data_IF_670476675271
#
_entry.id   IF_670476675271
#
_cell.length_a   1.000
_cell.length_b   1.000
_cell.length_c   1.000
_cell.angle_alpha   90.00
_cell.angle_beta   90.00
_cell.angle_gamma   90.00
#
_symmetry.space_group_name_H-M   'P 1'
#
loop_
_entity.id
_entity.type
_entity.pdbx_description
1 polymer ?
#
# COMPACT_ATOMS: atom_id res chain seq x y z
N UNK A 1 26.82 29.37 -3.15
CA UNK A 1 26.61 28.71 -1.76
C UNK A 1 25.35 27.33 -1.98
N UNK A 2 24.24 28.47 -1.68
CA UNK A 2 22.68 27.66 -1.82
C UNK A 2 22.73 26.79 -3.18
N UNK A 3 23.12 27.39 -4.70
CA UNK A 3 23.06 26.77 -5.67
C UNK A 3 23.76 25.27 -5.61
N UNK A 4 25.25 25.70 -5.08
CA UNK A 4 26.55 24.56 -5.33
C UNK A 4 25.54 23.14 -4.58
N UNK A 5 24.75 23.57 -3.43
CA UNK A 5 24.50 22.12 -2.53
C UNK A 5 23.11 22.00 -3.21
N UNK A 6 22.02 22.61 -3.50
CA UNK A 6 21.02 22.42 -4.88
C UNK A 6 21.45 21.43 -5.92
N UNK A 7 22.64 21.74 -5.99
CA UNK A 7 23.32 20.72 -7.66
C UNK A 7 24.02 19.42 -7.05
N UNK A 8 24.28 19.55 -5.53
CA UNK A 8 25.20 18.46 -5.13
C UNK A 8 24.08 17.67 -5.13
N UNK A 9 22.72 17.68 -4.21
CA UNK A 9 21.50 17.32 -3.97
C UNK A 9 21.12 16.36 -5.25
N UNK A 10 21.05 17.39 -6.00
CA UNK A 10 20.60 17.11 -7.18
C UNK A 10 21.27 15.54 -7.90
N UNK A 11 22.65 15.92 -8.07
CA UNK A 11 23.53 14.94 -8.82
C UNK A 11 23.47 13.82 -7.61
N UNK A 12 23.33 13.30 -6.82
CA UNK A 12 23.07 12.27 -5.74
C UNK A 12 21.83 11.76 -5.79
N UNK A 13 20.77 12.39 -5.83
CA UNK A 13 19.42 12.14 -6.85
C UNK A 13 19.57 11.14 -7.74
N UNK A 14 20.57 11.93 -9.08
CA UNK A 14 20.30 11.48 -10.33
C UNK A 14 21.21 9.94 -9.91
N UNK A 15 22.05 9.44 -9.72
CA UNK A 15 22.88 8.78 -9.49
C UNK A 15 22.39 7.90 -8.80
N UNK A 16 21.55 7.31 -7.63
CA UNK A 16 20.55 7.11 -7.27
C UNK A 16 19.82 6.76 -8.15
N UNK A 17 18.84 7.25 -8.60
CA UNK A 17 17.87 6.79 -9.37
C UNK A 17 18.23 6.06 -10.53
N UNK A 18 19.89 6.11 -11.36
CA UNK A 18 19.57 5.69 -12.21
C UNK A 18 20.51 3.94 -11.63
N UNK A 19 21.09 4.03 -10.69
CA UNK A 19 20.98 2.73 -9.80
C UNK A 19 19.68 2.02 -9.42
N UNK A 20 18.74 2.58 -9.38
CA UNK A 20 17.94 2.11 -9.21
C UNK A 20 16.65 1.57 -10.85
N UNK A 21 17.27 2.22 -11.67
CA UNK A 21 16.75 1.95 -13.19
C UNK A 21 17.49 0.93 -13.38
N UNK A 22 18.36 0.36 -13.62
CA UNK A 22 19.32 -0.75 -13.36
C UNK A 22 18.44 -1.95 -12.71
N UNK A 23 17.80 -1.60 -11.92
CA UNK A 23 17.35 -2.92 -11.09
C UNK A 23 16.16 -2.83 -11.70
N UNK A 24 15.43 -1.91 -11.55
CA UNK A 24 13.98 -2.24 -12.24
C UNK A 24 13.70 -2.30 -13.99
N UNK A 25 15.11 -2.23 -14.97
CA UNK A 25 15.22 -2.93 -16.37
C UNK A 25 15.56 -4.27 -16.60
N UNK A 26 16.32 -4.85 -15.29
CA UNK A 26 16.76 -6.20 -15.31
C UNK A 26 15.21 -6.98 -14.78
N UNK A 27 14.89 -6.36 -13.59
CA UNK A 27 13.47 -7.10 -13.48
C UNK A 27 12.48 -6.90 -14.23
N UNK A 28 12.42 -6.01 -15.63
CA UNK A 28 11.03 -6.25 -16.35
C UNK A 28 12.04 -6.93 -17.50
N UNK A 29 13.01 -7.10 -18.46
CA UNK A 29 13.87 -7.91 -19.25
C UNK A 29 13.38 -8.96 -18.65
N UNK A 30 13.12 -9.63 -17.54
CA UNK A 30 13.57 -11.01 -17.04
C UNK A 30 12.65 -11.21 -16.17
N UNK A 31 11.03 -10.49 -16.93
CA UNK A 31 9.62 -10.58 -16.02
C UNK A 31 9.04 -11.41 -15.59
N UNK A 32 8.90 -12.67 -16.03
CA UNK A 32 8.49 -13.84 -15.88
C UNK A 32 8.77 -14.45 -14.58
N UNK A 33 10.31 -14.56 -14.66
CA UNK A 33 11.13 -14.78 -13.78
C UNK A 33 11.13 -14.28 -12.49
N UNK A 34 10.98 -12.77 -12.55
CA UNK A 34 11.23 -11.45 -11.88
C UNK A 34 9.57 -12.03 -10.96
N UNK A 35 8.66 -12.07 -11.53
CA UNK A 35 7.41 -12.50 -10.85
C UNK A 35 7.09 -13.68 -9.99
N UNK A 36 7.87 -14.47 -10.63
CA UNK A 36 8.04 -16.09 -9.78
C UNK A 36 9.32 -16.13 -8.32
N UNK A 37 10.12 -14.89 -8.56
CA UNK A 37 10.83 -14.98 -7.59
C UNK A 37 11.00 -13.28 -6.56
N UNK A 38 10.14 -14.36 -5.20
CA UNK A 38 9.77 -12.82 -4.33
C UNK A 38 10.95 -12.12 -4.45
N UNK A 39 12.09 -12.33 -3.73
CA UNK A 39 13.42 -11.38 -3.55
C UNK A 39 13.40 -10.53 -4.72
N UNK A 40 13.25 -10.71 -6.00
CA UNK A 40 13.66 -10.01 -7.45
C UNK A 40 12.27 -8.99 -7.62
N UNK A 41 10.81 -9.65 -7.14
CA UNK A 41 9.96 -8.65 -7.18
C UNK A 41 9.85 -7.37 -6.32
N UNK A 42 10.37 -8.01 -5.15
CA UNK A 42 10.73 -6.44 -3.99
C UNK A 42 11.54 -6.14 -3.98
N UNK A 43 13.29 -6.52 -5.03
CA UNK A 43 14.12 -5.47 -5.23
C UNK A 43 13.11 -4.60 -6.24
N UNK A 44 13.01 -5.00 -6.98
CA UNK A 44 12.28 -4.07 -8.07
C UNK A 44 11.32 -3.11 -7.74
N UNK A 45 10.23 -3.63 -6.93
CA UNK A 45 9.42 -2.87 -5.93
C UNK A 45 9.76 -1.52 -5.17
N UNK A 46 11.00 -1.71 -4.18
CA UNK A 46 11.96 -0.82 -3.48
C UNK A 46 12.16 0.30 -4.38
N UNK A 47 13.09 -0.35 -5.29
CA UNK A 47 13.71 0.60 -6.07
C UNK A 47 12.63 1.55 -7.05
N UNK A 48 11.41 0.83 -7.35
CA UNK A 48 10.75 1.93 -7.92
C UNK A 48 10.08 3.13 -6.70
N UNK A 49 9.59 2.45 -5.81
CA UNK A 49 9.40 3.33 -3.84
C UNK A 49 10.26 4.37 -4.28
N UNK A 50 11.72 3.99 -3.85
CA UNK A 50 13.19 4.96 -4.03
C UNK A 50 13.55 6.23 -4.74
N UNK A 51 12.76 5.74 -6.00
CA UNK A 51 12.96 6.81 -7.11
C UNK A 51 11.75 8.25 -6.98
N UNK A 52 10.32 7.09 -6.05
CA UNK A 52 9.33 7.74 -6.22
C UNK A 52 9.36 8.84 -5.37
N UNK A 53 10.21 8.24 -4.26
CA UNK A 53 10.73 9.37 -2.81
C UNK A 53 11.29 10.30 -3.07
N UNK A 54 12.48 9.67 -3.77
CA UNK A 54 13.02 10.51 -3.85
C UNK A 54 13.02 12.19 -5.23
N UNK A 55 12.00 12.04 -5.82
CA UNK A 55 11.82 12.56 -6.80
C UNK A 55 10.47 13.55 -6.04
N UNK A 56 9.44 13.05 -5.02
CA UNK A 56 8.58 14.00 -4.13
C UNK A 56 9.98 14.69 -3.67
N UNK A 57 10.94 14.36 -3.55
CA UNK A 57 10.91 15.26 -2.70
C UNK A 57 11.80 16.39 -2.93
N UNK A 58 11.98 16.40 -3.89
CA UNK A 58 12.91 17.41 -4.62
C UNK A 58 11.72 17.83 -5.57
N UNK A 59 10.61 17.50 -5.72
CA UNK A 59 9.43 18.31 -6.27
C UNK A 59 9.41 18.25 -7.93
N UNK A 60 9.69 16.81 -8.11
CA UNK A 60 10.19 15.91 -9.82
C UNK A 60 8.53 15.61 -10.12
N UNK A 61 7.16 15.98 -10.17
CA UNK A 61 6.03 15.67 -10.26
C UNK A 61 5.85 14.41 -11.07
N UNK A 62 6.51 14.23 -12.22
CA UNK A 62 6.37 13.87 -13.22
C UNK A 62 7.29 12.42 -13.11
N UNK A 63 8.36 12.57 -12.73
CA UNK A 63 9.25 11.50 -12.04
C UNK A 63 8.15 10.51 -11.23
N UNK A 64 7.92 11.36 -9.99
CA UNK A 64 7.40 10.70 -8.92
C UNK A 64 5.85 10.05 -9.77
N UNK A 65 5.11 10.83 -10.84
CA UNK A 65 3.81 10.26 -11.32
C UNK A 65 4.37 9.00 -11.87
N UNK A 66 5.32 9.23 -13.06
CA UNK A 66 5.55 7.92 -13.31
C UNK A 66 6.13 6.22 -12.92
N UNK A 67 7.08 7.22 -11.85
CA UNK A 67 7.72 5.72 -10.81
C UNK A 67 6.57 4.98 -9.94
N UNK A 68 5.61 6.01 -9.65
CA UNK A 68 4.47 5.66 -9.05
C UNK A 68 3.81 4.58 -9.70
N UNK A 69 3.14 4.65 -11.10
CA UNK A 69 2.52 4.00 -11.72
C UNK A 69 3.00 2.50 -12.27
N UNK A 70 4.58 2.68 -12.17
CA UNK A 70 5.42 1.30 -12.06
C UNK A 70 5.25 0.62 -11.14
N UNK A 71 5.17 1.19 -9.79
CA UNK A 71 5.32 0.55 -8.32
C UNK A 71 4.21 0.17 -7.90
N UNK A 72 3.18 0.13 -8.75
CA UNK A 72 0.89 -0.11 -8.75
C UNK A 72 1.25 -0.89 -9.46
N UNK A 73 1.93 -1.40 -10.48
CA UNK A 73 1.56 -2.08 -11.70
C UNK A 73 2.74 -3.40 -11.05
N UNK A 74 3.76 -3.30 -10.61
CA UNK A 74 4.60 -4.14 -10.21
C UNK A 74 3.71 -4.68 -8.75
N UNK A 75 3.08 -4.26 -7.96
CA UNK A 75 2.35 -4.77 -6.93
C UNK A 75 1.01 -5.47 -7.30
N UNK A 76 0.16 -4.99 -8.31
CA UNK A 76 -0.79 -5.56 -8.87
C UNK A 76 -0.16 -7.29 -9.64
N UNK A 77 0.96 -7.70 -10.40
CA UNK A 77 1.43 -8.38 -10.69
C UNK A 77 2.14 -9.29 -9.27
N UNK A 78 2.35 -8.81 -8.02
CA UNK A 78 3.07 -9.79 -7.29
C UNK A 78 1.97 -9.79 -6.84
N UNK A 79 0.66 -9.31 -6.17
CA UNK A 79 -0.47 -9.48 -5.58
C UNK A 79 -1.08 -10.85 -6.45
N UNK A 80 -0.84 -10.66 -7.75
CA UNK A 80 -1.83 -11.97 -8.90
C UNK A 80 -0.71 -13.08 -9.44
N UNK A 81 0.39 -13.54 -8.56
CA UNK A 81 1.25 -14.58 -9.75
C UNK A 81 0.90 -15.42 -10.59
N UNK A 82 -0.54 -15.81 -10.54
CA UNK A 82 -1.36 -16.38 -11.48
C UNK A 82 -1.48 -15.28 -13.12
N UNK A 83 -1.15 -14.43 -13.15
CA UNK A 83 -1.16 -13.57 -14.01
C UNK A 83 -0.02 -13.79 -14.72
N UNK A 84 -0.01 -14.20 -16.28
CA UNK A 84 0.83 -15.22 -17.13
C UNK A 84 1.02 -13.75 -18.09
N UNK A 85 2.49 -13.66 -18.15
CA UNK A 85 3.04 -12.45 -18.56
C UNK A 85 2.71 -12.65 -20.07
N UNK A 86 2.26 -11.74 -20.88
CA UNK A 86 1.90 -11.58 -22.21
C UNK A 86 3.25 -10.64 -23.10
N UNK A 87 3.56 -10.94 -24.16
CA UNK A 87 4.56 -9.62 -24.87
C UNK A 87 3.92 -8.64 -24.66
N UNK A 88 2.65 -8.33 -24.62
CA UNK A 88 1.90 -7.03 -24.87
C UNK A 88 2.22 -6.49 -23.43
N UNK A 89 2.10 -7.20 -21.96
CA UNK A 89 2.55 -6.80 -20.85
C UNK A 89 3.49 -6.51 -20.88
N UNK A 90 4.64 -6.89 -21.08
CA UNK A 90 6.14 -6.26 -21.51
C UNK A 90 6.43 -5.49 -22.11
N UNK A 91 5.84 -5.33 -23.47
CA UNK A 91 5.99 -4.21 -24.30
C UNK A 91 5.78 -3.17 -23.56
N UNK A 92 4.32 -3.15 -22.90
CA UNK A 92 3.78 -1.41 -22.61
C UNK A 92 4.60 -1.41 -20.85
N UNK A 93 4.94 -2.07 -19.87
CA UNK A 93 6.15 -1.89 -18.92
C UNK A 93 7.28 -1.41 -19.29
N UNK A 94 7.88 -1.70 -20.36
CA UNK A 94 9.07 -1.17 -20.66
C UNK A 94 8.98 0.18 -21.29
N UNK A 95 7.99 0.68 -22.15
CA UNK A 95 7.91 1.93 -22.61
C UNK A 95 7.40 3.15 -21.31
N UNK A 96 6.51 2.74 -20.20
CA UNK A 96 6.23 3.36 -18.65
C UNK A 96 7.83 3.41 -18.72
N UNK A 97 8.42 2.12 -18.40
CA UNK A 97 10.47 2.14 -17.62
C UNK A 97 10.74 3.75 -19.04
N UNK A 98 11.24 2.90 -20.02
CA UNK A 98 11.69 3.72 -21.18
C UNK A 98 11.23 6.05 -21.05
N UNK A 99 10.05 6.26 -20.46
CA UNK A 99 9.36 7.30 -20.08
C UNK A 99 10.43 7.59 -18.66
N UNK A 100 10.23 6.84 -17.91
CA UNK A 100 10.86 7.52 -16.46
C UNK A 100 12.53 7.53 -16.97
N UNK A 101 13.21 6.51 -17.37
CA UNK A 101 14.63 6.40 -18.16
C UNK A 101 14.61 8.22 -18.62
N UNK A 102 14.10 8.20 -19.84
CA UNK A 102 13.81 9.76 -20.27
C UNK A 102 13.85 11.13 -19.49
N UNK A 103 13.18 10.79 -18.55
CA UNK A 103 13.12 12.16 -17.57
C UNK A 103 14.26 12.42 -16.67
N UNK A 104 14.65 11.27 -16.54
CA UNK A 104 15.81 11.08 -15.58
C UNK A 104 17.46 11.66 -15.91
N UNK A 105 17.18 11.32 -17.31
CA UNK A 105 18.18 11.88 -18.52
C UNK A 105 18.40 13.24 -19.17
N UNK A 106 16.60 13.68 -19.08
CA UNK A 106 16.82 15.25 -19.38
C UNK A 106 17.12 16.07 -18.18
N UNK A 107 17.07 15.43 -16.94
CA UNK A 107 16.95 15.95 -15.57
C UNK A 107 18.54 16.09 -15.74
N UNK A 108 19.18 14.94 -15.55
CA UNK A 108 21.07 14.76 -16.22
C UNK A 108 21.06 16.03 -16.97
N UNK A 109 20.37 15.93 -18.26
CA UNK A 109 21.44 16.67 -18.87
C UNK A 109 20.90 18.42 -18.53
N UNK A 110 19.97 18.71 -18.82
CA UNK A 110 19.54 19.78 -18.03
C UNK A 110 19.61 20.44 -16.70
N UNK A 111 20.25 19.69 -15.75
CA UNK A 111 19.64 20.04 -14.13
C UNK A 111 18.70 20.26 -14.11
N UNK A 112 17.48 20.20 -14.70
CA UNK A 112 16.56 20.83 -14.83
C UNK A 112 15.43 20.08 -15.68
N UNK A 113 13.76 20.13 -15.67
CA UNK A 113 13.07 19.55 -16.52
C UNK A 113 12.21 20.25 -17.24
N UNK A 114 12.45 21.29 -18.13
CA UNK A 114 11.63 22.02 -18.76
C UNK A 114 10.77 21.48 -19.19
N UNK A 115 9.02 22.47 -18.75
CA UNK A 115 7.63 21.88 -18.64
C UNK A 115 7.49 21.44 -20.16
N UNK A 116 7.76 22.04 -20.84
CA UNK A 116 7.62 21.65 -22.44
C UNK A 116 7.78 20.15 -22.88
N UNK A 117 9.13 19.69 -22.55
CA UNK A 117 9.51 18.66 -22.64
C UNK A 117 8.74 17.15 -21.64
N UNK A 118 8.75 17.73 -20.51
CA UNK A 118 7.88 16.90 -20.19
C UNK A 118 6.16 16.58 -20.53
N UNK A 119 5.54 17.67 -21.02
CA UNK A 119 4.25 17.86 -21.35
C UNK A 119 4.05 17.12 -22.53
N UNK A 120 5.17 17.11 -23.59
CA UNK A 120 5.12 16.11 -24.92
C UNK A 120 5.51 14.97 -24.68
N UNK A 121 5.93 14.81 -23.35
CA UNK A 121 6.89 13.01 -23.50
C UNK A 121 5.75 12.70 -22.36
N UNK A 122 5.01 13.24 -21.27
CA UNK A 122 3.63 12.77 -20.65
C UNK A 122 2.50 12.74 -20.88
N UNK A 123 2.19 13.41 -22.66
CA UNK A 123 1.33 13.44 -23.66
C UNK A 123 1.29 11.89 -24.11
N UNK A 124 2.50 11.59 -24.31
CA UNK A 124 3.14 10.69 -25.03
C UNK A 124 2.91 9.39 -24.59
N UNK A 125 2.73 9.48 -23.28
CA UNK A 125 2.87 8.20 -22.04
C UNK A 125 1.21 8.06 -21.21
N UNK A 126 0.55 8.86 -21.37
CA UNK A 126 0.02 8.67 -20.73
C UNK A 126 -1.60 7.82 -21.23
N UNK A 127 -1.77 7.54 -22.82
CA UNK A 127 -1.95 6.58 -23.42
C UNK A 127 -1.71 5.46 -23.02
N UNK A 128 -0.53 5.29 -22.83
CA UNK A 128 0.29 3.81 -22.44
C UNK A 128 0.05 3.50 -20.90
N UNK A 129 -0.46 4.25 -19.94
CA UNK A 129 -0.56 3.87 -18.67
C UNK A 129 -2.53 3.73 -18.82
N UNK A 130 -2.82 4.26 -19.34
CA UNK A 130 -4.48 3.67 -20.36
C UNK A 130 -4.11 2.27 -20.25
N UNK A 131 -3.89 2.19 -21.68
CA UNK A 131 -3.57 0.79 -22.35
C UNK A 131 -2.73 -0.43 -21.68
N UNK A 132 -1.96 0.27 -20.88
CA UNK A 132 -1.57 -0.93 -19.74
C UNK A 132 -2.55 -1.23 -18.67
N UNK A 133 -3.31 -0.54 -18.13
CA UNK A 133 -4.13 -0.42 -16.74
C UNK A 133 -5.35 -1.35 -17.76
N UNK A 134 -5.71 -1.39 -18.50
CA UNK A 134 -6.85 -1.76 -18.94
C UNK A 134 -6.59 -3.74 -19.31
N UNK A 135 -5.34 -3.47 -19.68
CA UNK A 135 -4.74 -4.46 -20.27
C UNK A 135 -4.29 -5.84 -19.08
N UNK A 136 -3.61 -4.80 -18.01
CA UNK A 136 -3.28 -5.61 -16.90
C UNK A 136 -4.54 -6.20 -16.46
N UNK A 137 -5.56 -5.14 -15.74
CA UNK A 137 -6.46 -5.74 -15.32
C UNK A 137 -7.71 -6.55 -16.17
N UNK A 138 -7.74 -6.99 -17.61
CA UNK A 138 -7.86 -8.12 -18.28
C UNK A 138 -6.70 -9.59 -18.34
N UNK A 139 -5.79 -9.31 -18.09
CA UNK A 139 -5.10 -10.48 -17.57
C UNK A 139 -5.39 -10.79 -16.27
N UNK A 140 -5.59 -10.00 -15.13
CA UNK A 140 -5.99 -10.63 -13.72
C UNK A 140 -7.18 -11.37 -14.00
N UNK A 141 -7.95 -10.71 -14.56
CA UNK A 141 -9.52 -11.35 -14.66
C UNK A 141 -9.17 -12.45 -15.14
N UNK A 142 -8.60 -12.73 -16.89
CA UNK A 142 -8.33 -14.03 -16.88
C UNK A 142 -7.95 -14.89 -16.13
N UNK A 143 -6.57 -14.82 -15.32
CA UNK A 143 -5.95 -15.68 -14.46
C UNK A 143 -6.91 -16.07 -13.14
N UNK A 144 -7.80 -15.27 -12.99
CA UNK A 144 -9.29 -15.90 -11.85
C UNK A 144 -9.49 -16.70 -12.92
N UNK A 145 -10.56 -16.52 -14.05
CA UNK A 145 -11.19 -17.54 -14.69
C UNK A 145 -10.58 -18.67 -15.26
N UNK A 146 -9.68 -18.73 -15.61
CA UNK A 146 -8.81 -20.12 -15.77
C UNK A 146 -8.29 -20.71 -14.35
N UNK A 147 -8.25 -20.34 -13.50
CA UNK A 147 -8.40 -21.35 -11.95
C UNK A 147 -9.80 -21.87 -11.89
N UNK A 148 -10.85 -21.53 -12.32
CA UNK A 148 -11.96 -21.93 -12.94
C UNK A 148 -12.29 -23.34 -12.92
N UNK A 149 -11.80 -24.18 -14.09
CA UNK A 149 -11.67 -24.98 -14.77
C UNK A 149 -10.59 -26.21 -13.46
N UNK A 150 -10.33 -26.27 -12.55
CA UNK A 150 -9.31 -26.83 -12.14
C UNK A 150 -10.85 -27.50 -11.04
N UNK A 151 -11.17 -28.31 -10.85
CA UNK A 151 -12.15 -28.60 -9.79
C UNK A 151 -11.58 -28.93 -8.85
N UNK A 152 -11.10 -27.85 -7.53
CA UNK A 152 -11.01 -28.14 -6.67
C UNK A 152 -11.94 -27.13 -5.18
N UNK A 153 -12.68 -27.94 -4.50
CA UNK A 153 -13.04 -27.22 -3.38
C UNK A 153 -12.57 -25.96 -3.09
N UNK A 154 -13.64 -24.78 -2.66
CA UNK A 154 -12.89 -23.94 -2.52
C UNK A 154 -12.39 -23.37 -1.12
N UNK A 155 -11.03 -23.41 -1.52
CA UNK A 155 -9.87 -23.41 -0.13
C UNK A 155 -10.00 -21.69 0.14
N UNK A 156 -10.28 -21.81 1.67
CA UNK A 156 -10.34 -20.78 2.39
C UNK A 156 -9.52 -19.76 1.97
N UNK A 157 -8.72 -19.31 1.41
CA UNK A 157 -7.25 -18.79 0.98
C UNK A 157 -7.46 -17.66 0.03
N UNK A 158 -8.01 -18.14 -1.56
CA UNK A 158 -8.70 -17.42 -2.38
C UNK A 158 -9.40 -16.13 -2.14
N UNK A 159 -10.50 -16.61 -1.31
CA UNK A 159 -11.17 -15.66 -0.52
C UNK A 159 -10.84 -14.34 0.14
N UNK A 160 -9.54 -14.82 0.97
CA UNK A 160 -9.13 -14.24 1.87
C UNK A 160 -7.90 -13.14 0.62
N UNK A 161 -7.46 -13.48 -0.05
CA UNK A 161 -6.51 -12.59 -1.37
C UNK A 161 -7.51 -11.53 -1.68
N UNK A 162 -8.54 -11.46 -2.04
CA UNK A 162 -9.53 -10.60 -2.59
C UNK A 162 -9.85 -9.43 -1.67
N UNK A 163 -10.07 -9.98 -0.40
CA UNK A 163 -10.26 -9.31 0.81
C UNK A 163 -9.72 -8.15 1.79
N UNK A 164 -8.50 -8.48 1.11
CA UNK A 164 -7.12 -8.01 1.97
C UNK A 164 -7.07 -7.08 1.57
N UNK A 165 -7.01 -6.21 0.40
CA UNK A 165 -6.83 -4.88 0.32
C UNK A 165 -8.30 -4.07 0.29
N UNK A 166 -9.21 -4.78 0.82
CA UNK A 166 -10.55 -4.16 0.78
C UNK A 166 -10.64 -3.92 2.44
N UNK A 167 -9.65 -5.01 3.27
CA UNK A 167 -9.74 -5.22 4.52
C UNK A 167 -8.52 -3.99 4.59
N UNK A 168 -7.65 -3.64 4.48
CA UNK A 168 -6.69 -2.55 4.71
C UNK A 168 -7.29 -1.37 4.56
N UNK A 169 -7.30 -1.16 3.26
CA UNK A 169 -8.45 0.26 2.99
C UNK A 169 -9.59 1.16 4.12
N UNK A 170 -10.08 0.07 4.25
CA UNK A 170 -11.17 -0.44 5.55
C UNK A 170 -10.53 0.16 6.82
N UNK A 171 -10.42 -0.65 7.01
CA UNK A 171 -9.49 -0.46 8.82
C UNK A 171 -8.43 0.97 8.70
N UNK A 172 -7.75 1.68 7.57
CA UNK A 172 -6.97 3.12 7.58
C UNK A 172 -7.56 3.43 7.42
N UNK A 173 -9.33 3.75 6.92
CA UNK A 173 -10.18 4.64 6.61
C UNK A 173 -10.74 4.93 8.32
N UNK A 174 -10.72 4.39 8.69
CA UNK A 174 -11.18 4.03 10.18
C UNK A 174 -10.10 4.06 11.15
N UNK A 175 -9.13 3.57 11.20
CA UNK A 175 -8.02 4.22 11.66
C UNK A 175 -7.46 6.09 12.11
N UNK A 176 -7.70 6.38 10.22
CA UNK A 176 -7.83 8.03 10.12
C UNK A 176 -8.87 8.85 11.36
N UNK A 177 -10.13 8.01 10.94
CA UNK A 177 -11.36 8.54 11.54
C UNK A 177 -11.32 8.88 13.19
N UNK A 178 -11.49 7.51 13.79
CA UNK A 178 -10.79 7.07 14.81
C UNK A 178 -9.56 8.67 15.88
N UNK A 179 -8.55 8.90 15.00
CA UNK A 179 -7.59 9.82 15.16
C UNK A 179 -8.11 11.12 15.01
N UNK A 180 -8.88 11.56 14.26
CA UNK A 180 -9.64 12.56 14.28
C UNK A 180 -10.72 12.79 15.30
N UNK A 181 -11.10 11.78 15.67
CA UNK A 181 -12.00 11.57 16.59
C UNK A 181 -11.55 11.63 18.07
N UNK A 182 -10.19 10.96 18.37
CA UNK A 182 -9.36 11.09 19.56
C UNK A 182 -9.34 12.34 19.67
N UNK A 183 -8.59 13.69 18.62
CA UNK A 183 -8.54 14.90 19.00
C UNK A 183 -9.55 15.99 19.10
N UNK A 184 -10.78 15.62 19.72
CA UNK A 184 -11.87 16.51 19.70
C UNK A 184 -11.76 16.17 21.23
N UNK A 185 -13.01 17.16 21.45
CA UNK A 185 -13.15 17.32 23.66
C UNK A 185 -14.18 16.06 23.60
N UNK A 186 -13.56 15.42 24.55
CA UNK A 186 -14.46 13.94 25.14
C UNK A 186 -16.11 14.50 25.33
N UNK A 187 -16.68 14.01 24.62
CA UNK A 187 -18.31 14.12 24.67
C UNK A 187 -18.70 12.48 24.14
N UNK A 188 -19.97 12.49 25.21
CA UNK A 188 -20.70 11.41 24.74
C UNK A 188 -20.95 10.98 23.30
N UNK A 189 -21.45 12.00 22.28
CA UNK A 189 -21.36 11.56 20.90
C UNK A 189 -19.95 11.05 20.22
N UNK A 190 -18.67 11.85 20.60
CA UNK A 190 -17.27 11.42 19.87
C UNK A 190 -17.35 9.63 20.56
N UNK A 191 -17.49 9.56 22.15
CA UNK A 191 -17.06 8.50 22.77
C UNK A 191 -18.54 7.10 21.74
N UNK A 192 -19.35 7.45 21.33
CA UNK A 192 -20.26 6.63 20.64
C UNK A 192 -20.07 5.94 19.12
N UNK A 193 -19.11 7.74 18.60
CA UNK A 193 -18.81 7.31 17.47
C UNK A 193 -17.38 6.60 17.03
N UNK A 194 -16.44 6.90 17.87
CA UNK A 194 -15.25 6.06 18.12
C UNK A 194 -15.96 4.17 18.66
N UNK A 195 -16.30 4.16 19.13
CA UNK A 195 -17.33 2.75 19.44
C UNK A 195 -17.93 1.94 18.12
N UNK A 196 -18.28 2.88 17.44
CA UNK A 196 -19.28 2.66 16.06
C UNK A 196 -18.53 2.11 14.87
N UNK A 197 -17.17 2.99 15.09
CA UNK A 197 -15.82 2.31 14.13
C UNK A 197 -15.64 1.29 14.21
N UNK A 198 -15.16 0.90 15.65
CA UNK A 198 -14.65 -0.20 16.46
C UNK A 198 -15.57 -1.61 16.18
N UNK A 199 -16.98 -1.01 16.03
CA UNK A 199 -17.82 -2.06 16.01
C UNK A 199 -17.82 -2.59 14.43
N UNK A 200 -18.13 -1.61 13.12
CA UNK A 200 -17.98 -1.53 11.81
C UNK A 200 -16.63 -2.53 11.32
N UNK A 201 -15.07 -2.18 12.31
CA UNK A 201 -14.08 -3.29 12.22
C UNK A 201 -14.27 -4.51 12.80
N UNK A 202 -15.01 -4.70 13.72
CA UNK A 202 -15.36 -5.90 14.33
C UNK A 202 -16.44 -6.94 13.10
N UNK A 203 -16.98 -6.19 12.81
CA UNK A 203 -18.05 -6.49 11.69
C UNK A 203 -17.70 -7.19 10.18
N UNK A 204 -16.09 -6.46 9.69
CA UNK A 204 -15.31 -6.61 8.67
C UNK A 204 -14.55 -7.72 9.24
N UNK A 205 -14.01 -8.23 10.29
CA UNK A 205 -13.28 -9.02 11.44
C UNK A 205 -14.58 -10.35 11.13
N UNK A 206 -15.75 -10.35 11.00
CA UNK A 206 -16.79 -11.65 10.87
C UNK A 206 -17.17 -12.25 9.66
N UNK A 207 -17.07 -11.18 8.95
CA UNK A 207 -17.55 -11.22 6.96
C UNK A 207 -15.86 -12.29 6.35
N UNK A 208 -14.75 -11.44 7.14
CA UNK A 208 -13.42 -12.08 6.74
C UNK A 208 -13.01 -13.80 7.66
N UNK A 209 -13.85 -14.02 8.09
CA UNK A 209 -13.27 -15.06 9.36
C UNK A 209 -12.37 -15.15 10.05
N UNK A 210 -11.79 -13.43 10.63
CA UNK A 210 -11.01 -13.28 11.39
C UNK A 210 -11.64 -13.60 12.99
N UNK A 211 -11.40 -14.00 13.87
CA UNK A 211 -12.13 -14.36 14.96
C UNK A 211 -10.88 -13.16 15.86
N UNK A 212 -10.03 -13.43 15.69
CA UNK A 212 -8.60 -12.74 16.47
C UNK A 212 -8.43 -11.25 16.37
N UNK A 213 -8.84 -10.77 14.89
CA UNK A 213 -9.06 -9.33 14.78
C UNK A 213 -10.51 -8.79 15.39
N UNK A 214 -11.37 -9.78 15.37
CA UNK A 214 -13.22 -9.08 15.68
C UNK A 214 -12.84 -9.01 17.42
N UNK A 215 -12.17 -9.71 18.03
CA UNK A 215 -11.84 -9.88 19.47
C UNK A 215 -11.36 -8.69 19.67
N UNK A 216 -10.24 -8.08 18.74
CA UNK A 216 -9.46 -6.76 19.13
C UNK A 216 -10.11 -5.52 19.29
N UNK A 217 -11.15 -5.76 17.98
CA UNK A 217 -11.96 -4.42 18.19
C UNK A 217 -13.20 -4.50 18.51
N UNK A 218 -13.71 -5.45 19.55
CA UNK A 218 -14.50 -5.65 20.53
C UNK A 218 -14.39 -5.14 21.64
N UNK A 219 -12.70 -5.62 22.44
CA UNK A 219 -12.29 -5.36 23.44
C UNK A 219 -11.71 -3.28 23.43
N UNK A 220 -11.55 -3.29 21.80
CA UNK A 220 -11.29 -1.52 21.95
C UNK A 220 -12.68 -0.48 22.29
N UNK A 221 -13.57 -1.75 21.82
CA UNK A 221 -15.26 -0.75 21.79
C UNK A 221 -15.08 -0.89 23.34
N UNK A 222 -15.21 -2.05 23.73
CA UNK A 222 -15.19 -2.14 24.98
C UNK A 222 -14.70 -1.28 26.26
N UNK A 223 -13.34 -0.92 25.75
CA UNK A 223 -12.68 0.20 26.41
C UNK A 223 -12.98 1.25 26.20
N UNK A 224 -13.39 1.63 25.06
CA UNK A 224 -13.87 2.96 24.58
C UNK A 224 -15.34 3.34 25.64
N UNK A 225 -15.92 2.18 25.47
CA UNK A 225 -17.44 2.40 26.46
C UNK A 225 -17.00 3.02 27.64
N UNK A 226 -15.91 2.30 28.85
CA UNK A 226 -15.41 2.76 29.98
C UNK A 226 -15.30 4.21 30.01
N UNK A 227 -16.05 4.86 30.95
CA UNK A 227 -16.05 6.05 30.94
C UNK A 227 -14.88 6.84 31.92
N UNK A 228 -14.43 5.80 32.62
CA UNK A 228 -13.32 6.26 33.55
C UNK A 228 -11.76 6.62 32.43
N UNK A 229 -11.84 5.96 31.59
CA UNK A 229 -11.18 6.01 30.35
C UNK A 229 -10.49 7.31 29.63
N UNK A 230 -10.19 8.05 29.59
CA UNK A 230 -10.11 9.12 28.55
C UNK A 230 -9.20 9.11 27.55
N UNK A 231 -9.34 10.11 26.40
CA UNK A 231 -8.97 9.92 25.17
C UNK A 231 -7.41 9.63 24.78
N UNK A 232 -6.56 10.33 26.04
CA UNK A 232 -5.58 10.48 25.80
C UNK A 232 -4.52 9.18 26.23
N UNK A 233 -5.36 8.37 26.98
CA UNK A 233 -5.01 6.70 27.60
C UNK A 233 -5.26 6.08 26.10
N UNK A 234 -7.02 6.14 25.73
CA UNK A 234 -6.76 5.16 24.94
C UNK A 234 -6.49 5.38 23.58
N UNK A 235 -6.31 6.93 23.05
CA UNK A 235 -5.88 6.49 21.45
C UNK A 235 -4.42 5.64 21.58
N UNK A 236 -3.40 6.00 21.95
CA UNK A 236 -2.38 5.13 21.43
C UNK A 236 -1.77 3.93 21.93
N UNK A 237 -2.85 3.23 22.61
CA UNK A 237 -3.22 1.98 22.93
C UNK A 237 -3.97 1.75 21.98
N UNK A 238 -5.13 1.77 21.44
CA UNK A 238 -6.12 1.57 20.20
C UNK A 238 -5.51 1.82 18.96
N UNK A 239 -4.78 2.79 18.77
CA UNK A 239 -4.35 2.96 17.50
C UNK A 239 -3.12 1.87 17.18
N UNK A 240 -2.31 1.66 18.34
CA UNK A 240 -0.96 0.46 17.89
C UNK A 240 -1.66 -0.73 18.23
N UNK A 241 -2.52 -0.90 18.88
CA UNK A 241 -3.14 -2.77 18.93
C UNK A 241 -3.94 -2.89 17.68
N UNK A 242 -4.82 -1.71 16.98
CA UNK A 242 -5.56 -2.08 16.16
C UNK A 242 -4.30 -1.91 14.83
N UNK A 243 -3.49 -1.14 14.38
CA UNK A 243 -2.73 -1.22 13.30
C UNK A 243 -1.46 -2.66 13.17
N UNK A 244 -1.09 -2.75 15.00
CA UNK A 244 -0.17 -3.92 15.04
C UNK A 244 -1.41 -5.43 14.65
N UNK A 245 -2.39 -5.44 15.13
CA UNK A 245 -3.20 -6.30 14.71
C UNK A 245 -3.49 -6.65 13.02
N UNK A 246 -3.39 -5.62 12.51
CA UNK A 246 -3.16 -5.28 10.71
C UNK A 246 -2.37 -5.75 10.03
N UNK A 247 -1.54 -5.14 10.24
CA UNK A 247 -0.32 -5.70 9.83
C UNK A 247 -0.07 -7.51 9.94
N UNK A 248 -0.65 -7.98 11.39
CA UNK A 248 -0.37 -9.13 11.45
C UNK A 248 -1.40 -9.92 10.13
N UNK A 249 -2.84 -9.48 10.33
CA UNK A 249 -3.41 -10.07 9.01
C UNK A 249 -2.75 -10.10 7.80
N UNK A 250 -2.69 -9.13 7.14
CA UNK A 250 -1.81 -8.68 5.91
C UNK A 250 -0.71 -9.91 5.75
N UNK A 251 0.04 -9.87 6.87
CA UNK A 251 1.49 -11.31 6.75
C UNK A 251 0.48 -12.30 6.94
N UNK A 252 -0.94 -12.57 6.87
CA UNK A 252 -1.63 -13.82 6.65
C UNK A 252 -0.92 -14.64 7.95
N UNK A 253 -0.45 -13.72 9.37
CA UNK A 253 -0.23 -13.77 10.49
C UNK A 253 -1.75 -14.07 11.33
N UNK A 254 -2.80 -13.76 10.90
CA UNK A 254 -4.09 -13.88 11.98
C UNK A 254 -4.16 -14.07 13.17
N UNK A 255 -3.85 -15.44 13.33
CA UNK A 255 -3.70 -16.53 14.20
C UNK A 255 -2.38 -15.69 15.36
N UNK A 256 -1.67 -14.98 15.48
CA UNK A 256 -0.97 -14.12 16.12
C UNK A 256 -1.66 -13.23 16.69
N UNK A 257 -2.48 -12.75 16.35
CA UNK A 257 -3.42 -11.46 16.76
C UNK A 257 -4.15 -11.92 17.96
N UNK A 258 -3.71 -10.55 18.97
CA UNK A 258 -3.94 -11.15 20.21
C UNK A 258 -4.06 -9.38 21.36
N UNK A 259 -5.21 -9.78 21.91
CA UNK A 259 -5.70 -8.10 22.47
C UNK A 259 -3.91 -8.28 23.78
N UNK A 260 -3.39 -6.91 23.70
CA UNK A 260 -2.44 -6.51 24.51
C UNK A 260 -3.04 -6.69 25.99
N UNK A 261 -2.52 -7.02 26.74
CA UNK A 261 -2.12 -6.62 28.47
C UNK A 261 -2.96 -5.29 29.01
N UNK A 262 -1.77 -4.44 27.94
CA UNK A 262 -2.82 -3.07 28.21
C UNK A 262 -4.39 -2.73 27.77
N UNK A 263 -4.77 -3.04 26.23
CA UNK A 263 -6.08 -2.59 25.71
C UNK A 263 -7.22 -3.64 27.22
N UNK A 264 -6.95 -4.88 27.24
CA UNK A 264 -7.87 -5.64 28.10
C UNK A 264 -7.26 -5.16 29.37
N UNK A 265 -6.28 -4.63 30.09
CA UNK A 265 -6.89 -3.53 31.48
C UNK A 265 -7.54 -2.44 31.29
N UNK A 266 -7.37 -1.84 29.71
CA UNK A 266 -8.74 -0.89 29.86
C UNK A 266 -10.27 -0.93 29.91
N UNK A 267 -10.29 -2.39 29.22
CA UNK A 267 -11.53 -2.59 28.76
C UNK A 267 -11.90 -3.52 30.06
N UNK A 268 -11.24 -3.99 31.18
CA UNK A 268 -11.87 -4.46 32.34
C UNK A 268 -12.80 -3.56 33.09
N UNK A 269 -13.89 -3.19 33.22
CA UNK A 269 -14.54 -2.85 34.70
C UNK A 269 -13.81 -2.86 35.44
N UNK A 270 -13.49 -1.90 36.13
CA UNK A 270 -13.13 -2.07 37.58
C UNK A 270 -14.26 -2.34 38.36
N UNK A 271 -14.00 -4.05 38.47
CA UNK A 271 -15.20 -4.42 39.45
C UNK A 271 -13.93 -3.85 41.18
N UNK A 272 -14.47 -2.84 41.63
CA UNK A 272 -13.79 -2.75 42.97
C UNK A 272 -14.49 -1.33 43.37
N UNK A 273 -15.50 -2.41 44.55
CA UNK A 273 -16.31 -1.91 45.58
C UNK A 273 -17.43 -0.53 45.19
#
# INVERSE_FOLDING_TARGET
>A
MVQEQEQRILGYFIDEANDHLNTIEQGLVNLQDTLTDAEMINAVFRAAHSVKGGAAMLGFDSIQQTSHRLEDYFKVLKENATVQVDQKLETLLLKVFDTLQELINNLETYLSLPEQVVDDLMAKTEPIFTELNDHLELLVQKAKSSDRRSTDLPTHESIRNDLLPVFQNQVMQKLREMLQLFKQPETPQSRQQLQECCQQLSQLGTQLKLPSWSKVCETASEAIANQDNNYRILAPVIIKDLKQSQELVLAGRSSEVSTTQQLQALSAKNIHN
#
